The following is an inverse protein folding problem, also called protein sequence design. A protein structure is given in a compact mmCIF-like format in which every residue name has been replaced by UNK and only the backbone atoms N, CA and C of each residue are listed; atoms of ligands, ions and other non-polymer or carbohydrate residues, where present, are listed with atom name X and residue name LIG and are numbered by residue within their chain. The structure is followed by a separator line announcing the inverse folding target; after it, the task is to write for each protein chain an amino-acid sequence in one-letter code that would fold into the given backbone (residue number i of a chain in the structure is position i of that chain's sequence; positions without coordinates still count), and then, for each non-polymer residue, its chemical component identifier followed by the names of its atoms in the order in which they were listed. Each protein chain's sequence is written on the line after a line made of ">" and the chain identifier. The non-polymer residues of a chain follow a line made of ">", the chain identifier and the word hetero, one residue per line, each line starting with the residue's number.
data_IF_671314181370
#
_entry.id   IF_671314181370
#
_cell.length_a   1.000
_cell.length_b   1.000
_cell.length_c   1.000
_cell.angle_alpha   90.00
_cell.angle_beta   90.00
_cell.angle_gamma   90.00
#
_symmetry.space_group_name_H-M   'P 1'
#
loop_
_entity.id
_entity.type
_entity.pdbx_description
1 polymer ?
#
# COMPACT_ATOMS: atom_id res chain seq x y z
N UNK A 1 10.64 -30.55 20.58
CA UNK A 1 11.84 -29.49 20.10
C UNK A 1 10.24 -28.54 20.05
N UNK A 2 9.88 -27.47 21.25
CA UNK A 2 8.58 -26.49 20.67
C UNK A 2 9.26 -25.66 19.92
N UNK A 3 9.07 -25.02 18.95
CA UNK A 3 9.61 -24.24 18.10
C UNK A 3 8.94 -23.15 18.75
N UNK A 4 9.79 -22.19 19.21
CA UNK A 4 9.24 -20.40 19.76
C UNK A 4 8.62 -19.77 18.27
N UNK A 5 7.79 -19.51 18.60
CA UNK A 5 6.46 -18.82 17.92
C UNK A 5 7.03 -17.46 18.52
N UNK A 6 7.80 -16.91 16.77
CA UNK A 6 8.43 -15.17 17.04
C UNK A 6 7.00 -14.59 16.64
N UNK A 7 6.39 -13.96 17.32
CA UNK A 7 5.56 -12.93 16.48
C UNK A 7 5.63 -12.22 15.88
N UNK A 8 4.96 -12.45 14.30
CA UNK A 8 5.25 -11.86 13.01
C UNK A 8 5.08 -10.11 13.26
N UNK A 9 5.63 -9.72 13.43
CA UNK A 9 5.40 -8.00 13.65
C UNK A 9 4.83 -7.69 12.22
N UNK A 10 3.45 -7.04 12.36
CA UNK A 10 2.60 -6.48 10.97
C UNK A 10 3.48 -5.47 10.60
N UNK A 11 4.12 -4.58 9.54
CA UNK A 11 4.58 -3.97 9.12
C UNK A 11 3.15 -2.35 9.04
N UNK A 12 3.85 -1.32 9.69
CA UNK A 12 2.90 -0.55 9.59
C UNK A 12 3.39 0.32 8.02
N UNK A 13 4.01 0.55 7.39
CA UNK A 13 5.33 0.71 6.20
C UNK A 13 5.13 0.03 5.29
N UNK A 14 4.96 -0.15 3.84
CA UNK A 14 5.44 -1.35 2.61
C UNK A 14 6.20 -0.61 1.88
N UNK A 15 7.07 -1.29 1.68
CA UNK A 15 8.43 -1.25 0.14
C UNK A 15 7.36 -1.82 -1.21
N UNK A 16 7.69 -0.69 -1.86
CA UNK A 16 6.92 -1.05 -3.12
C UNK A 16 6.42 -1.91 -3.65
N UNK A 17 7.26 -2.94 -3.31
CA UNK A 17 6.77 -4.63 -4.20
C UNK A 17 6.05 -5.34 -2.93
N UNK A 18 5.65 -4.80 -1.73
CA UNK A 18 5.10 -5.06 -0.64
C UNK A 18 3.56 -4.69 -1.30
N UNK A 19 3.84 -3.14 -1.75
CA UNK A 19 2.64 -2.83 -1.40
C UNK A 19 1.50 -3.63 -2.68
N UNK A 20 2.44 -3.78 -3.96
CA UNK A 20 1.76 -4.36 -4.97
C UNK A 20 1.16 -5.40 -4.76
N UNK A 21 2.01 -6.16 -3.92
CA UNK A 21 1.31 -7.66 -3.26
C UNK A 21 0.14 -7.45 -2.62
N UNK A 22 0.38 -6.51 -1.22
CA UNK A 22 -0.99 -6.48 -0.52
C UNK A 22 -2.27 -6.07 -1.19
N UNK A 23 -1.96 -5.55 -2.51
CA UNK A 23 -3.08 -5.00 -3.57
C UNK A 23 -3.10 -6.31 -3.92
N UNK A 24 -2.70 -7.67 -4.21
CA UNK A 24 -2.78 -9.09 -5.22
C UNK A 24 -2.21 -8.21 -6.29
N UNK A 25 -1.64 -7.55 -7.09
CA UNK A 25 -0.92 -6.98 -8.15
C UNK A 25 0.36 -6.92 -8.43
N UNK A 26 0.88 -7.59 -9.71
CA UNK A 26 2.26 -7.29 -10.37
C UNK A 26 2.73 -6.46 -10.11
N UNK A 27 4.15 -5.54 -9.58
CA UNK A 27 4.78 -4.76 -9.59
C UNK A 27 4.68 -3.79 -10.77
N UNK A 28 4.40 -3.69 -11.80
CA UNK A 28 4.66 -3.17 -13.04
C UNK A 28 2.87 -2.24 -13.26
N UNK A 29 2.26 -3.24 -13.11
CA UNK A 29 0.68 -2.90 -13.11
C UNK A 29 0.44 -1.71 -11.66
N UNK A 30 0.99 -2.39 -10.37
CA UNK A 30 0.67 -1.15 -9.32
C UNK A 30 1.96 0.28 -9.35
N UNK A 31 2.86 -0.06 -10.25
CA UNK A 31 3.57 1.49 -10.92
C UNK A 31 2.55 2.06 -11.78
N UNK A 32 2.04 1.54 -12.84
CA UNK A 32 0.84 2.20 -13.67
C UNK A 32 -0.16 3.22 -13.20
N UNK A 33 -0.77 2.26 -12.18
CA UNK A 33 -1.48 2.95 -11.40
C UNK A 33 -1.29 3.77 -10.59
N UNK A 34 0.00 4.13 -9.66
CA UNK A 34 0.74 4.93 -8.70
C UNK A 34 0.64 6.60 -9.76
N UNK A 35 1.38 6.01 -11.15
CA UNK A 35 1.48 7.28 -12.60
C UNK A 35 0.06 7.80 -12.92
N UNK A 36 -0.65 6.99 -13.34
CA UNK A 36 -2.23 7.34 -13.36
C UNK A 36 -2.95 8.05 -12.48
N UNK A 37 -2.24 8.04 -11.19
CA UNK A 37 -2.70 8.65 -9.56
C UNK A 37 -4.54 7.68 -8.73
N UNK A 38 -4.26 6.83 -9.44
CA UNK A 38 -5.15 5.39 -9.09
C UNK A 38 -4.92 4.91 -7.88
N UNK A 39 -3.74 5.19 -7.26
CA UNK A 39 -3.05 4.56 -6.56
C UNK A 39 -2.46 5.61 -6.18
N UNK A 40 -2.19 6.41 -4.68
CA UNK A 40 -1.18 6.88 -4.24
C UNK A 40 -0.06 7.08 -4.40
N UNK A 41 0.98 8.00 -4.14
CA UNK A 41 2.07 7.51 -4.24
C UNK A 41 2.82 7.55 -2.92
N UNK A 42 3.94 7.02 -2.96
CA UNK A 42 4.69 6.85 -1.99
C UNK A 42 5.17 7.97 -0.98
N UNK A 43 5.14 7.59 0.36
CA UNK A 43 5.87 8.85 0.73
C UNK A 43 7.37 8.59 0.79
N UNK A 44 7.98 9.30 0.63
CA UNK A 44 9.67 9.96 1.19
C UNK A 44 9.94 9.97 2.65
N UNK A 45 10.75 8.89 3.37
CA UNK A 45 10.74 8.80 4.74
C UNK A 45 12.50 8.76 5.07
N UNK A 46 13.16 8.88 4.15
CA UNK A 46 14.32 9.49 4.19
C UNK A 46 15.14 9.69 2.35
N UNK A 47 16.15 10.39 2.21
CA UNK A 47 16.66 10.23 0.65
C UNK A 47 16.72 8.77 -0.20
N UNK A 48 15.74 8.72 -0.77
CA UNK A 48 16.29 7.32 -1.72
C UNK A 48 14.82 5.78 -1.15
N UNK A 49 14.08 6.23 0.19
CA UNK A 49 13.33 5.64 0.76
C UNK A 49 12.10 6.28 0.58
N UNK A 50 11.52 5.09 0.01
CA UNK A 50 10.01 5.61 -0.26
C UNK A 50 9.45 4.25 0.41
N UNK A 51 8.16 4.61 1.13
CA UNK A 51 7.20 3.73 1.56
C UNK A 51 5.50 3.84 1.58
N UNK A 52 5.14 2.67 1.46
CA UNK A 52 3.23 2.97 1.32
C UNK A 52 2.60 2.80 2.96
N UNK A 53 1.86 3.28 3.24
CA UNK A 53 1.33 3.40 4.63
C UNK A 53 0.32 2.18 4.18
N UNK A 54 0.52 0.78 5.36
CA UNK A 54 -0.48 -0.29 5.17
C UNK A 54 -1.93 -0.20 5.17
N UNK A 55 -2.11 0.92 6.17
CA UNK A 55 -3.64 1.21 6.82
C UNK A 55 -4.43 1.84 5.56
N UNK A 56 -3.40 2.84 4.89
CA UNK A 56 -4.23 3.41 3.18
C UNK A 56 -4.20 2.04 2.32
N UNK A 57 -3.72 1.44 2.51
CA UNK A 57 -3.61 0.11 0.78
C UNK A 57 -4.65 -0.29 1.19
N UNK A 58 -4.82 -0.47 2.64
CA UNK A 58 -5.84 -1.64 3.29
C UNK A 58 -7.14 -1.41 2.73
N UNK A 59 -7.56 0.38 2.91
CA UNK A 59 -8.78 0.93 3.02
C UNK A 59 -8.95 1.14 1.09
N UNK A 60 -7.80 1.23 0.50
CA UNK A 60 -8.15 0.98 -1.03
C UNK A 60 -8.30 -0.04 -1.31
N UNK A 61 -7.90 -1.38 -0.84
CA UNK A 61 -8.23 -2.57 -2.02
C UNK A 61 -9.61 -2.85 -1.28
N UNK A 62 -10.49 -2.51 0.42
CA UNK A 62 -11.60 -2.67 0.53
C UNK A 62 -12.98 -1.67 0.15
N UNK A 63 -12.23 -1.24 -1.02
CA UNK A 63 -13.36 0.32 -1.67
C UNK A 63 -13.68 1.18 -0.05
N UNK A 64 -13.49 0.48 0.54
CA UNK A 64 -13.40 1.78 2.16
C UNK A 64 -12.79 3.39 1.81
N UNK A 65 -13.92 3.88 1.11
CA UNK A 65 -14.11 5.44 0.32
C UNK A 65 -12.98 6.17 1.09
N UNK A 66 -11.86 6.71 1.49
CA UNK A 66 -11.08 7.59 2.24
C UNK A 66 -12.10 8.63 2.01
N UNK A 67 -12.23 9.29 2.54
CA UNK A 67 -13.01 10.44 2.97
C UNK A 67 -12.49 11.90 2.57
N UNK A 68 -13.20 12.21 1.35
CA UNK A 68 -11.71 12.99 0.66
C UNK A 68 -11.70 12.67 -1.04
N UNK A 69 -12.84 11.81 -1.30
CA UNK A 69 -13.10 11.40 -2.98
C UNK A 69 -14.16 11.89 -3.14
N UNK A 70 -15.32 12.94 -2.40
CA UNK A 70 -16.23 13.64 -2.99
C UNK A 70 -16.39 14.29 -3.85
N UNK A 71 -15.63 13.32 -5.29
CA UNK A 71 -15.91 14.59 -6.79
C UNK A 71 -15.86 13.06 -8.13
N UNK A 72 -16.46 12.43 -8.36
CA UNK A 72 -16.94 11.53 -9.46
C UNK A 72 -18.26 11.36 -10.21
N UNK A 73 -18.74 12.13 -10.16
CA UNK A 73 -20.11 11.66 -10.88
C UNK A 73 -19.99 10.75 -12.19
N UNK A 74 -20.65 9.49 -11.77
CA UNK A 74 -21.12 9.18 -13.27
C UNK A 74 -22.46 9.06 -13.70
#
# INVERSE_FOLDING_TARGET
>A
MKGLIMPKLTPIMASEPSAAALLDMPLDVFRDLVEAGAIPPGRHIAPGLVRWDVDQLKRIGRAETCDGMDDVTW
#
